data_IF_278042721329
#
_entry.id   IF_278042721329
#
_cell.length_a   1.000
_cell.length_b   1.000
_cell.length_c   1.000
_cell.angle_alpha   90.00
_cell.angle_beta   90.00
_cell.angle_gamma   90.00
#
_symmetry.space_group_name_H-M   'P 1'
#
loop_
_entity.id
_entity.type
_entity.pdbx_description
1 polymer ?
#
# COMPACT_ATOMS: atom_id res chain seq x y z
N UNK A 1 4.77 10.36 18.33
CA UNK A 1 4.07 11.39 17.17
C UNK A 1 5.04 11.15 15.90
N UNK A 2 6.58 11.76 16.31
CA UNK A 2 7.54 11.97 15.58
C UNK A 2 7.53 10.91 14.67
N UNK A 3 7.30 9.56 14.60
CA UNK A 3 6.96 8.43 13.85
C UNK A 3 6.16 8.38 12.65
N UNK A 4 5.56 9.39 12.54
CA UNK A 4 4.41 9.78 11.46
C UNK A 4 5.06 10.86 11.05
N UNK A 5 5.35 11.39 11.05
CA UNK A 5 6.03 12.69 10.37
C UNK A 5 7.25 12.07 9.50
N UNK A 6 8.31 11.19 10.49
CA UNK A 6 9.51 10.71 9.83
C UNK A 6 8.79 9.80 8.47
N UNK A 7 7.39 9.46 8.60
CA UNK A 7 7.01 8.77 7.45
C UNK A 7 6.50 9.44 6.50
N UNK A 8 6.56 11.11 6.25
CA UNK A 8 5.98 11.69 5.14
C UNK A 8 6.40 11.15 3.37
N UNK A 9 8.15 11.25 4.01
CA UNK A 9 8.48 10.81 2.46
C UNK A 9 7.73 9.33 1.54
N UNK A 10 7.07 8.70 2.38
CA UNK A 10 6.73 7.43 1.85
C UNK A 10 5.52 7.55 1.60
N UNK A 11 4.51 8.24 1.69
CA UNK A 11 3.13 8.08 1.30
C UNK A 11 2.43 9.68 0.58
N UNK A 12 1.15 9.48 0.09
CA UNK A 12 0.82 10.77 -1.00
C UNK A 12 -0.08 11.56 0.08
N UNK A 13 -0.42 11.54 1.31
CA UNK A 13 -0.80 12.21 2.41
C UNK A 13 -0.25 13.22 2.69
N UNK A 14 -0.69 14.41 3.33
CA UNK A 14 -0.16 15.35 4.16
C UNK A 14 0.08 14.50 5.13
N UNK A 15 1.22 15.35 6.50
CA UNK A 15 1.61 15.06 7.59
C UNK A 15 0.35 15.05 8.82
N UNK A 16 -0.24 16.71 8.25
CA UNK A 16 -1.69 16.82 9.05
C UNK A 16 -2.52 15.64 8.68
N UNK A 17 -2.87 15.01 8.06
CA UNK A 17 -3.95 13.80 7.35
C UNK A 17 -3.61 12.18 7.97
N UNK A 18 -2.46 12.26 7.81
CA UNK A 18 -2.06 11.12 9.06
C UNK A 18 -2.01 11.13 10.11
N UNK A 19 -1.00 12.40 11.02
CA UNK A 19 -1.49 12.22 11.97
C UNK A 19 -3.32 12.04 12.60
N UNK A 20 -4.14 13.31 11.74
CA UNK A 20 -5.27 13.02 12.33
C UNK A 20 -6.10 11.46 12.03
N UNK A 21 -5.69 10.79 11.37
CA UNK A 21 -5.83 9.09 11.60
C UNK A 21 -5.29 8.68 12.81
N UNK A 22 -4.34 8.75 13.19
CA UNK A 22 -3.77 8.21 14.08
C UNK A 22 -4.72 8.50 15.45
N UNK A 23 -5.01 9.87 15.16
CA UNK A 23 -6.09 10.26 16.68
C UNK A 23 -7.64 9.65 16.66
N UNK A 24 -7.99 9.19 15.20
CA UNK A 24 -9.39 9.20 15.27
C UNK A 24 -9.80 8.25 15.78
N UNK A 25 -9.36 7.20 16.17
CA UNK A 25 -9.59 5.99 17.40
C UNK A 25 -8.31 5.71 18.29
N UNK A 26 -8.15 6.59 19.00
CA UNK A 26 -6.82 6.10 20.67
C UNK A 26 -6.28 4.85 20.88
N UNK A 27 -7.43 3.83 20.88
CA UNK A 27 -7.37 2.64 21.09
C UNK A 27 -7.15 1.59 19.97
N UNK A 28 -7.06 2.17 19.42
CA UNK A 28 -6.40 1.33 17.90
C UNK A 28 -5.15 1.90 17.33
N UNK A 29 -3.82 1.11 17.19
CA UNK A 29 -3.00 2.06 16.12
C UNK A 29 -3.23 2.18 14.86
N UNK A 30 -2.16 3.10 14.15
CA UNK A 30 -2.54 2.79 12.90
C UNK A 30 -1.04 2.12 12.45
N UNK A 31 -1.40 1.24 11.59
CA UNK A 31 -0.98 -0.13 10.70
C UNK A 31 -0.36 0.68 9.25
N UNK A 32 0.67 0.81 9.29
CA UNK A 32 1.51 0.46 7.75
C UNK A 32 1.19 -0.60 7.10
N UNK A 33 1.09 -1.02 5.92
CA UNK A 33 1.02 -1.94 4.93
C UNK A 33 1.94 -1.58 3.75
N UNK A 34 3.32 -2.34 3.69
CA UNK A 34 4.09 -2.16 2.63
C UNK A 34 3.08 -3.11 1.16
N UNK A 35 3.36 -2.85 0.23
CA UNK A 35 2.65 -3.51 -1.26
C UNK A 35 3.70 -3.43 -2.12
N UNK A 36 4.23 -4.82 -2.55
CA UNK A 36 4.79 -5.18 -3.50
C UNK A 36 3.96 -5.06 -5.19
N UNK A 37 4.38 -3.49 -6.26
CA UNK A 37 3.79 -3.81 -7.31
C UNK A 37 3.97 -4.50 -8.24
N UNK A 38 3.24 -5.12 -9.02
CA UNK A 38 3.39 -5.50 -10.28
C UNK A 38 2.69 -5.51 -11.15
N UNK A 39 3.56 -5.46 -12.73
CA UNK A 39 2.92 -4.69 -14.05
C UNK A 39 2.40 -5.85 -14.55
N UNK A 40 1.28 -5.99 -15.49
CA UNK A 40 0.98 -6.76 -15.81
C UNK A 40 1.92 -6.88 -17.37
N UNK A 41 1.79 -7.70 -18.12
CA UNK A 41 2.57 -7.53 -19.88
C UNK A 41 1.32 -7.22 -20.25
N UNK A 42 0.23 -7.47 -20.05
CA UNK A 42 -1.29 -6.86 -21.03
C UNK A 42 -2.45 -6.55 -19.93
N UNK A 43 -2.40 -5.27 -19.99
CA UNK A 43 -3.63 -4.89 -19.42
C UNK A 43 -4.89 -5.56 -19.34
N UNK A 44 -5.85 -5.66 -18.46
CA UNK A 44 -6.83 -6.15 -17.98
C UNK A 44 -7.97 -5.14 -18.41
N UNK A 45 -8.75 -4.74 -18.65
CA UNK A 45 -9.82 -4.14 -19.15
C UNK A 45 -11.12 -4.46 -18.12
N UNK A 46 -11.93 -4.17 -16.80
CA UNK A 46 -12.94 -5.08 -16.38
C UNK A 46 -13.76 -3.93 -16.10
N UNK A 47 -14.74 -4.52 -16.79
CA UNK A 47 -15.97 -3.80 -17.12
C UNK A 47 -16.69 -3.49 -15.88
N UNK A 48 -17.41 -1.89 -16.15
CA UNK A 48 -18.41 -1.81 -15.13
C UNK A 48 -19.54 -2.61 -14.81
N UNK A 49 -19.90 -2.81 -14.00
CA UNK A 49 -21.93 -4.51 -14.23
C UNK A 49 -22.57 -3.37 -13.04
N UNK A 50 -23.43 -2.90 -12.78
CA UNK A 50 -24.72 -3.12 -12.00
C UNK A 50 -24.21 -3.67 -10.27
N UNK A 51 -23.98 -4.74 -10.17
CA UNK A 51 -23.33 -5.24 -9.56
C UNK A 51 -22.39 -4.94 -8.63
N UNK A 52 -21.46 -4.28 -9.52
CA UNK A 52 -20.52 -3.75 -8.45
C UNK A 52 -21.18 -2.10 -8.02
N UNK A 53 -22.27 -1.81 -8.18
CA UNK A 53 -23.13 -0.41 -8.00
C UNK A 53 -23.14 -0.59 -5.86
N UNK A 54 -23.79 0.53 -5.56
CA UNK A 54 -23.83 0.72 -4.47
C UNK A 54 -22.94 1.12 -3.43
N UNK A 55 -23.22 0.87 -1.94
CA UNK A 55 -22.37 1.67 -0.69
C UNK A 55 -21.28 0.10 -0.56
N UNK A 56 -20.66 -0.65 -1.05
CA UNK A 56 -19.50 -1.40 -1.23
C UNK A 56 -18.38 -1.58 -0.77
N UNK A 57 -17.91 -1.76 0.29
CA UNK A 57 -16.10 -1.14 0.29
C UNK A 57 -15.62 -2.01 -0.61
N UNK A 58 -15.69 -3.64 -1.07
CA UNK A 58 -15.21 -4.39 -1.57
C UNK A 58 -16.24 -5.06 -2.40
N UNK A 59 -16.00 -5.27 -4.00
CA UNK A 59 -16.27 -5.91 -5.15
C UNK A 59 -15.72 -6.95 -5.14
N UNK A 60 -16.70 -8.47 -5.66
CA UNK A 60 -15.94 -9.66 -5.72
C UNK A 60 -15.90 -9.06 -7.42
N UNK A 61 -14.60 -9.08 -8.17
CA UNK A 61 -14.56 -9.04 -9.66
C UNK A 61 -14.87 -10.34 -10.30
N UNK A 62 -16.56 -10.21 -10.94
CA UNK A 62 -17.08 -11.14 -11.37
C UNK A 62 -15.91 -11.79 -12.14
N UNK A 63 -15.40 -11.45 -13.34
CA UNK A 63 -14.81 -11.82 -14.39
C UNK A 63 -13.08 -12.76 -13.60
N UNK A 64 -12.73 -13.85 -14.37
CA UNK A 64 -11.31 -14.48 -13.68
C UNK A 64 -10.68 -13.24 -14.61
N UNK A 65 -9.58 -12.44 -13.61
CA UNK A 65 -8.74 -11.82 -13.96
C UNK A 65 -7.57 -12.59 -14.07
N UNK A 66 -7.01 -13.24 -15.85
CA UNK A 66 -6.08 -14.46 -16.06
C UNK A 66 -4.14 -12.79 -15.87
N UNK A 67 -4.15 -12.81 -14.89
CA UNK A 67 -2.67 -11.95 -14.17
C UNK A 67 -1.79 -12.10 -15.57
N UNK A 68 -1.56 -13.61 -16.46
CA UNK A 68 -0.34 -13.66 -17.00
C UNK A 68 0.88 -13.62 -16.62
N UNK A 69 2.25 -13.47 -17.51
CA UNK A 69 3.27 -13.07 -16.67
C UNK A 69 3.09 -11.45 -16.16
N UNK A 70 3.97 -11.54 -14.94
CA UNK A 70 4.27 -10.18 -14.29
C UNK A 70 5.32 -10.10 -13.75
N UNK A 71 6.02 -8.42 -13.79
CA UNK A 71 6.93 -8.05 -14.00
C UNK A 71 6.98 -6.87 -12.65
N UNK A 72 7.45 -7.27 -11.57
CA UNK A 72 7.77 -6.30 -10.38
C UNK A 72 8.50 -5.17 -10.84
N UNK A 73 7.15 -3.57 -10.34
CA UNK A 73 7.68 -2.63 -10.86
C UNK A 73 9.00 -2.06 -10.06
N UNK A 74 9.46 -2.51 -8.95
CA UNK A 74 10.77 -2.02 -8.53
C UNK A 74 11.45 -3.30 -8.40
N UNK A 75 12.60 -3.74 -8.95
CA UNK A 75 13.34 -4.88 -8.43
C UNK A 75 13.62 -5.20 -7.15
N UNK A 76 14.23 -6.11 -6.89
CA UNK A 76 14.02 -7.07 -5.35
C UNK A 76 14.89 -5.88 -4.46
N UNK A 77 16.41 -5.05 -4.96
CA UNK A 77 17.07 -4.47 -4.14
C UNK A 77 16.66 -3.07 -4.11
N UNK A 78 15.77 -2.56 -4.63
CA UNK A 78 15.14 -1.47 -4.76
C UNK A 78 13.80 -1.31 -4.23
N UNK A 79 13.13 -2.19 -4.19
CA UNK A 79 11.96 -2.58 -3.16
C UNK A 79 12.54 -3.26 -1.58
N UNK A 80 13.38 -3.73 -1.92
CA UNK A 80 14.13 -4.12 0.19
C UNK A 80 14.24 -2.32 0.39
N UNK A 81 15.60 -1.70 -0.42
CA UNK A 81 16.07 -0.56 0.48
C UNK A 81 14.42 0.66 0.57
N UNK A 82 13.63 0.62 -0.33
CA UNK A 82 12.32 1.50 0.33
C UNK A 82 11.90 0.38 1.43
N UNK A 83 11.91 -0.61 1.49
CA UNK A 83 11.14 -1.01 3.02
C UNK A 83 11.85 -1.01 4.11
N UNK A 84 13.42 -1.13 4.07
CA UNK A 84 14.42 -0.62 5.16
C UNK A 84 14.06 0.52 5.70
N UNK A 85 14.66 1.71 4.16
CA UNK A 85 13.92 3.35 4.75
C UNK A 85 12.74 3.58 5.45
N UNK A 86 11.43 2.74 5.15
CA UNK A 86 10.21 2.71 5.96
C UNK A 86 10.45 2.40 7.34
N UNK A 87 11.03 1.19 7.57
CA UNK A 87 11.40 0.54 8.55
C UNK A 87 11.85 1.13 9.61
N UNK A 88 13.34 1.62 9.17
CA UNK A 88 14.04 2.63 9.84
C UNK A 88 13.19 3.60 10.40
N UNK A 89 12.74 4.93 9.64
CA UNK A 89 11.67 5.70 9.96
C UNK A 89 10.98 5.43 11.01
N UNK A 90 10.28 4.31 11.11
CA UNK A 90 9.20 3.48 12.45
C UNK A 90 10.08 2.94 13.60
N UNK A 91 11.43 3.09 13.63
CA UNK A 91 12.77 2.61 14.65
C UNK A 91 12.50 0.82 14.61
N UNK A 92 12.29 0.15 13.31
CA UNK A 92 12.31 -1.31 13.34
C UNK A 92 13.59 -1.45 13.12
N UNK A 93 13.97 -2.87 13.52
CA UNK A 93 15.10 -3.62 12.93
C UNK A 93 15.15 -4.06 11.87
N UNK A 94 15.77 -3.12 10.88
CA UNK A 94 16.25 -3.78 9.07
C UNK A 94 16.84 -5.12 9.48
N UNK A 95 16.41 -5.79 8.97
CA UNK A 95 16.56 -7.45 9.18
C UNK A 95 17.83 -7.53 7.42
N UNK A 96 18.92 -7.09 7.79
CA UNK A 96 19.96 -7.58 6.52
C UNK A 96 19.56 -9.11 6.05
N UNK A 97 19.22 -9.52 5.10
CA UNK A 97 18.95 -10.54 4.29
C UNK A 97 20.23 -10.98 3.91
#
# INVERSE_FOLDING_TARGET
QKQVDDLEPHYIWTTAYAQSKLHWKPMLPLSVLLLRVYRLEQPVTVPYLPEYGGCTSWVEVLSDVVLGKMGPVLDDAEFQRRTDEIKGSLGLTVTAG
#
